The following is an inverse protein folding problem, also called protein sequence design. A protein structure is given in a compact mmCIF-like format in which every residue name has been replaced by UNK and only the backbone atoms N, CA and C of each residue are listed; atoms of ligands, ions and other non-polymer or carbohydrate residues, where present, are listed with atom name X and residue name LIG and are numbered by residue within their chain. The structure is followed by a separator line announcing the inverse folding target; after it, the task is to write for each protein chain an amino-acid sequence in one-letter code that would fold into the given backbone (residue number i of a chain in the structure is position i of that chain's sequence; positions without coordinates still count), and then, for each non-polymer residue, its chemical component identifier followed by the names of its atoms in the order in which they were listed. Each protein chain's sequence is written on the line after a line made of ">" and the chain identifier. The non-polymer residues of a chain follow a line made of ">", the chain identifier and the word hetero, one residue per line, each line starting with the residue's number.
data_IF_435969971007
#
_entry.id   IF_435969971007
#
_cell.length_a   1.000
_cell.length_b   1.000
_cell.length_c   1.000
_cell.angle_alpha   90.00
_cell.angle_beta   90.00
_cell.angle_gamma   90.00
#
_symmetry.space_group_name_H-M   'P 1'
#
loop_
_entity.id
_entity.type
_entity.pdbx_description
1 polymer ?
#
# COMPACT_ATOMS: atom_id res chain seq x y z
N UNK A 1 5.84 -13.55 30.14
CA UNK A 1 5.74 -13.33 29.08
C UNK A 1 5.93 -13.05 28.86
N UNK A 2 5.41 -13.58 28.47
CA UNK A 2 5.23 -12.93 27.34
C UNK A 2 5.14 -12.60 26.38
N UNK A 3 5.20 -12.36 26.11
CA UNK A 3 5.06 -11.74 25.90
C UNK A 3 5.97 -12.08 24.38
N UNK A 4 6.36 -12.74 25.39
CA UNK A 4 7.33 -12.98 24.33
C UNK A 4 7.14 -13.07 23.26
N UNK A 5 6.04 -13.38 22.89
CA UNK A 5 5.41 -13.20 21.21
C UNK A 5 6.13 -12.03 20.31
N UNK A 6 6.93 -12.70 19.09
CA UNK A 6 7.69 -11.48 18.49
C UNK A 6 6.70 -11.23 17.90
N UNK A 7 6.87 -9.68 17.36
CA UNK A 7 6.45 -9.06 16.82
C UNK A 7 6.34 -8.79 15.53
N UNK A 8 7.46 -9.43 15.13
CA UNK A 8 7.59 -9.83 13.32
C UNK A 8 6.71 -10.77 12.98
N UNK A 9 5.74 -11.56 13.75
CA UNK A 9 5.28 -12.91 13.43
C UNK A 9 4.20 -12.63 12.99
N UNK A 10 3.56 -11.38 14.21
CA UNK A 10 2.36 -11.24 13.67
C UNK A 10 2.12 -10.13 12.67
N UNK A 11 0.88 -10.33 12.34
CA UNK A 11 0.47 -9.34 11.00
C UNK A 11 -1.06 -8.91 11.36
N UNK A 12 -1.57 -7.87 10.94
CA UNK A 12 -2.53 -7.06 11.32
C UNK A 12 -3.09 -7.15 9.62
N UNK A 13 -4.60 -7.89 10.04
CA UNK A 13 -5.65 -7.43 8.74
C UNK A 13 -5.69 -6.33 8.57
N UNK A 14 -5.61 -5.72 7.20
CA UNK A 14 -6.22 -4.21 7.38
C UNK A 14 -6.95 -3.90 6.09
N UNK A 15 -7.32 -2.76 6.10
CA UNK A 15 -8.37 -2.41 4.20
C UNK A 15 -8.01 -0.79 4.15
N UNK A 16 -8.03 -0.74 2.86
CA UNK A 16 -7.88 0.80 2.53
C UNK A 16 -8.69 1.58 3.43
N UNK A 17 -9.85 1.28 4.34
CA UNK A 17 -10.70 2.13 5.00
C UNK A 17 -9.55 2.46 7.04
N UNK A 18 -8.68 1.27 6.50
CA UNK A 18 -7.99 1.72 7.99
C UNK A 18 -6.72 2.71 7.78
N UNK A 19 -6.62 3.17 6.44
CA UNK A 19 -5.46 3.61 6.43
C UNK A 19 -5.85 5.09 4.98
N UNK A 20 -7.49 5.31 5.80
CA UNK A 20 -7.78 6.23 4.47
C UNK A 20 -7.79 7.51 5.33
N UNK A 21 -7.54 8.65 4.92
CA UNK A 21 -7.25 10.21 5.83
C UNK A 21 -8.10 11.49 5.00
N UNK A 22 -8.48 12.13 6.21
CA UNK A 22 -9.52 13.38 6.06
C UNK A 22 -9.23 13.79 5.02
N UNK A 23 -8.32 14.06 4.16
CA UNK A 23 -8.39 14.48 2.82
C UNK A 23 -8.99 14.21 1.57
N UNK A 24 -8.92 15.33 0.61
CA UNK A 24 -9.77 15.49 -0.80
C UNK A 24 -9.05 14.96 -1.67
N UNK A 25 -9.34 14.98 -3.54
CA UNK A 25 -8.61 14.73 -4.23
C UNK A 25 -8.07 15.85 -4.35
N UNK A 26 -6.64 16.26 -4.69
CA UNK A 26 -5.52 17.15 -5.50
C UNK A 26 -5.84 17.75 -3.67
N UNK A 27 -6.13 17.42 -2.66
CA UNK A 27 -5.23 18.02 -1.37
C UNK A 27 -3.94 17.77 -1.65
N UNK A 28 -2.94 18.85 -1.10
CA UNK A 28 -1.63 18.56 -0.69
C UNK A 28 -1.67 17.17 0.92
N UNK A 29 -0.64 16.29 0.52
CA UNK A 29 -0.24 15.67 1.83
C UNK A 29 0.74 16.21 2.74
N UNK A 30 0.49 15.93 3.77
CA UNK A 30 1.32 16.35 4.73
C UNK A 30 1.39 15.29 5.70
N UNK A 31 2.48 15.36 6.58
CA UNK A 31 2.45 14.38 7.44
C UNK A 31 1.40 14.34 9.09
N UNK A 32 1.35 15.79 9.02
CA UNK A 32 0.18 15.86 9.75
C UNK A 32 -0.84 15.41 9.50
N UNK A 33 -1.61 14.84 8.44
CA UNK A 33 -2.80 14.50 7.96
C UNK A 33 -3.11 13.02 8.53
N UNK A 34 -1.58 12.34 9.40
CA UNK A 34 -1.95 10.73 9.68
C UNK A 34 -2.29 10.73 10.69
N UNK A 35 -3.24 10.06 10.85
CA UNK A 35 -4.04 9.79 12.09
C UNK A 35 -3.36 8.71 12.88
N UNK A 36 -3.24 8.52 14.31
CA UNK A 36 -2.52 7.30 15.23
C UNK A 36 -3.00 6.13 14.56
N UNK A 37 -3.74 6.14 14.22
CA UNK A 37 -4.26 4.32 13.32
C UNK A 37 -3.24 3.82 12.44
N UNK A 38 -2.81 5.07 11.75
CA UNK A 38 -2.01 5.05 10.45
C UNK A 38 -0.41 4.95 10.69
N UNK A 39 -0.04 6.16 11.45
CA UNK A 39 1.23 5.74 12.39
C UNK A 39 1.80 4.88 13.27
N UNK A 40 0.62 4.34 13.70
CA UNK A 40 0.83 2.64 14.53
C UNK A 40 1.06 1.71 13.23
N UNK A 41 1.10 1.52 12.06
CA UNK A 41 0.99 0.68 11.13
C UNK A 41 2.19 0.59 10.61
N UNK A 42 3.05 1.88 10.59
CA UNK A 42 4.34 2.03 10.36
C UNK A 42 5.04 1.21 10.61
N UNK A 43 5.80 0.63 9.73
CA UNK A 43 7.01 -0.69 10.13
C UNK A 43 6.13 -1.94 10.53
N UNK A 44 4.78 -1.78 10.71
CA UNK A 44 4.63 -3.08 11.16
C UNK A 44 4.02 -4.16 9.63
N UNK A 45 4.00 -5.44 10.25
CA UNK A 45 3.46 -6.41 9.37
C UNK A 45 2.28 -6.60 8.91
N UNK A 46 1.49 -6.17 7.79
CA UNK A 46 -0.07 -6.37 7.79
C UNK A 46 -0.67 -7.22 6.29
N UNK A 47 -1.45 -7.57 6.31
CA UNK A 47 -2.25 -7.92 4.84
C UNK A 47 -3.38 -7.00 4.76
N UNK A 48 -3.06 -6.69 3.48
CA UNK A 48 -3.76 -5.91 2.87
C UNK A 48 -4.54 -6.66 1.25
N UNK A 49 -6.11 -5.78 1.29
CA UNK A 49 -6.66 -6.03 -0.08
C UNK A 49 -6.85 -5.85 -0.81
N UNK A 50 -6.64 -5.90 -2.19
CA UNK A 50 -6.90 -4.58 -3.04
C UNK A 50 -6.79 -5.30 -3.98
N UNK A 51 -6.99 -4.72 -5.48
CA UNK A 51 -6.65 -5.09 -6.76
C UNK A 51 -5.15 -4.36 -7.34
N UNK A 52 -4.43 -5.28 -8.35
CA UNK A 52 -3.46 -4.78 -8.76
C UNK A 52 -3.81 -3.75 -9.74
N UNK A 53 -2.92 -2.79 -10.28
CA UNK A 53 -3.38 -1.89 -11.37
C UNK A 53 -2.74 -2.85 -11.98
N UNK A 54 -3.24 -2.91 -13.72
CA UNK A 54 -2.83 -3.35 -14.64
C UNK A 54 -1.42 -2.83 -15.25
N UNK A 55 -0.25 -3.35 -15.75
CA UNK A 55 0.95 -2.40 -16.50
C UNK A 55 0.97 -3.39 -17.22
N UNK A 56 2.48 -3.00 -18.28
CA UNK A 56 2.42 -3.85 -19.47
C UNK A 56 2.76 -5.24 -18.76
N UNK A 57 3.57 -5.33 -17.78
CA UNK A 57 4.16 -6.22 -17.09
C UNK A 57 3.34 -7.44 -16.53
N UNK A 58 2.66 -8.66 -16.48
CA UNK A 58 1.68 -9.37 -15.83
C UNK A 58 2.19 -10.77 -15.19
N UNK A 59 3.54 -10.73 -15.15
CA UNK A 59 4.24 -12.07 -14.91
C UNK A 59 5.54 -11.65 -13.93
N UNK A 60 5.77 -11.84 -13.11
CA UNK A 60 7.07 -11.79 -12.47
C UNK A 60 6.99 -10.47 -11.91
N UNK A 61 6.02 -9.83 -11.54
CA UNK A 61 6.35 -8.51 -10.50
C UNK A 61 7.16 -8.04 -9.54
N UNK A 62 8.06 -7.23 -9.96
CA UNK A 62 8.81 -6.91 -8.35
C UNK A 62 8.26 -5.35 -7.62
N UNK A 63 7.46 -4.94 -8.65
CA UNK A 63 7.05 -3.87 -8.30
C UNK A 63 5.16 -3.58 -8.93
N UNK A 64 4.42 -3.13 -7.92
CA UNK A 64 2.85 -2.90 -8.70
C UNK A 64 2.67 -2.09 -7.53
N UNK A 65 1.31 -1.29 -8.18
CA UNK A 65 0.47 -0.28 -7.01
C UNK A 65 -0.78 -1.54 -7.01
N UNK A 66 -1.38 -1.21 -5.55
CA UNK A 66 -2.29 -2.48 -5.26
C UNK A 66 -3.45 -1.06 -4.82
N UNK A 67 -4.67 -0.89 -5.63
CA UNK A 67 -5.64 -0.23 -5.18
C UNK A 67 -7.08 -0.18 -4.78
N UNK A 68 -7.86 0.76 -4.01
CA UNK A 68 -8.88 -0.08 -3.45
C UNK A 68 -9.85 -0.46 -4.07
N UNK A 69 -9.83 -0.41 -5.10
CA UNK A 69 -10.74 -0.58 -6.27
C UNK A 69 -10.85 -0.76 -7.62
N UNK A 70 -10.80 -1.69 -8.14
CA UNK A 70 -10.61 -1.65 -10.17
C UNK A 70 -11.36 -0.42 -10.90
N UNK A 71 -12.38 -0.23 -10.06
CA UNK A 71 -13.25 1.00 -11.09
C UNK A 71 -13.01 2.19 -10.97
N UNK A 72 -11.96 2.34 -9.93
CA UNK A 72 -11.24 4.06 -10.06
C UNK A 72 -9.79 3.43 -10.61
N UNK A 73 -9.42 4.62 -11.65
CA UNK A 73 -8.06 4.94 -12.14
C UNK A 73 -7.51 5.66 -11.17
N UNK A 74 -7.42 5.20 -10.31
CA UNK A 74 -6.58 5.68 -8.43
C UNK A 74 -5.26 5.90 -8.38
N UNK A 75 -4.45 5.78 -9.34
CA UNK A 75 -2.66 6.33 -9.36
C UNK A 75 -2.55 7.90 -10.21
N UNK A 76 -1.51 8.69 -9.22
CA UNK A 76 -1.62 9.87 -10.12
C UNK A 76 -1.86 11.33 -9.35
N UNK A 77 -1.74 12.32 -10.17
CA UNK A 77 -2.30 13.40 -9.85
C UNK A 77 -3.94 13.42 -9.89
N UNK A 78 -4.58 13.38 -9.16
CA UNK A 78 -5.77 13.93 -9.03
C UNK A 78 -6.71 12.54 -8.46
N UNK A 79 -6.09 11.72 -7.75
CA UNK A 79 -6.37 10.36 -7.37
C UNK A 79 -5.98 10.46 -5.90
N UNK A 80 -7.28 10.18 -4.81
CA UNK A 80 -6.77 10.01 -3.62
C UNK A 80 -5.91 8.99 -3.44
N UNK A 81 -4.95 9.86 -2.48
CA UNK A 81 -3.27 9.23 -2.32
C UNK A 81 -3.86 8.06 -1.07
N UNK A 82 -4.62 7.83 -0.35
CA UNK A 82 -4.49 7.03 1.03
C UNK A 82 -5.48 5.95 0.10
N UNK A 83 -5.54 5.90 -1.30
CA UNK A 83 -6.34 4.92 -2.02
C UNK A 83 -5.95 3.93 -2.89
N UNK A 84 -4.77 3.97 -2.89
CA UNK A 84 -3.56 3.15 -3.18
C UNK A 84 -2.12 2.68 -2.48
N UNK A 85 -1.68 1.77 -2.42
CA UNK A 85 -0.04 1.20 -1.93
C UNK A 85 0.42 1.02 -2.56
N UNK A 86 1.67 1.66 -2.78
CA UNK A 86 2.76 0.95 -3.76
C UNK A 86 3.78 0.11 -3.20
N UNK A 87 3.47 -1.57 -3.95
CA UNK A 87 3.96 -2.77 -2.88
C UNK A 87 5.55 -2.68 -4.10
N UNK A 88 6.34 -3.34 -3.23
CA UNK A 88 7.68 -3.78 -3.88
C UNK A 88 7.79 -5.07 -3.20
N UNK A 89 8.25 -5.90 -3.87
CA UNK A 89 8.45 -7.43 -3.39
C UNK A 89 10.35 -7.86 -2.63
N UNK A 90 10.08 -8.25 -1.41
CA UNK A 90 11.48 -8.13 -1.47
C UNK A 90 11.98 -9.08 -1.99
N UNK A 91 13.10 -9.04 -2.62
CA UNK A 91 14.09 -9.89 -2.98
C UNK A 91 14.09 -11.39 -2.90
N UNK A 92 13.62 -11.93 -4.41
CA UNK A 92 13.60 -13.54 -4.30
C UNK A 92 11.88 -13.80 -4.21
N UNK A 93 11.22 -12.92 -4.27
CA UNK A 93 9.55 -12.88 -4.33
C UNK A 93 9.26 -12.28 -6.12
N UNK A 94 8.34 -12.77 -6.41
CA UNK A 94 7.50 -11.94 -7.44
C UNK A 94 5.96 -11.86 -7.34
N UNK A 95 4.81 -11.56 -7.97
CA UNK A 95 3.98 -11.52 -8.11
C UNK A 95 3.11 -11.68 -9.38
N UNK A 96 2.18 -11.92 -9.56
CA UNK A 96 1.60 -12.32 -10.85
C UNK A 96 0.15 -11.35 -11.18
N UNK A 97 -0.20 -10.72 -12.02
CA UNK A 97 -1.26 -9.89 -12.21
C UNK A 97 -2.77 -10.85 -12.44
N UNK A 98 -3.75 -10.07 -11.49
CA UNK A 98 -4.92 -10.42 -11.65
C UNK A 98 -5.99 -9.67 -11.24
N UNK A 99 -6.99 -10.00 -12.26
CA UNK A 99 -7.85 -9.11 -12.18
C UNK A 99 -9.26 -9.35 -10.79
N UNK A 100 -8.43 -10.34 -10.36
CA UNK A 100 -9.29 -10.58 -9.11
C UNK A 100 -8.57 -10.08 -7.49
N UNK A 101 -9.53 -9.95 -6.89
CA UNK A 101 -8.63 -8.81 -5.54
C UNK A 101 -7.46 -9.74 -4.75
N UNK A 102 -6.67 -9.45 -4.46
CA UNK A 102 -5.32 -10.00 -3.59
C UNK A 102 -5.25 -9.42 -2.15
N UNK A 103 -4.44 -10.47 -1.74
CA UNK A 103 -4.43 -9.93 -0.42
C UNK A 103 -2.87 -9.88 -0.44
N UNK A 104 -1.76 -8.95 -0.08
CA UNK A 104 -1.05 -8.54 0.15
C UNK A 104 -0.48 -8.47 1.30
N UNK A 105 0.80 -9.32 1.75
CA UNK A 105 1.09 -9.18 3.49
C UNK A 105 2.70 -8.59 3.57
N UNK A 106 3.18 -7.70 3.86
CA UNK A 106 4.44 -6.98 4.38
C UNK A 106 4.75 -6.43 4.96
N UNK A 107 5.12 -5.30 4.97
CA UNK A 107 5.89 -4.37 5.95
C UNK A 107 5.12 -3.25 5.27
N UNK A 108 4.14 -2.47 6.42
CA UNK A 108 3.59 -1.06 5.96
C UNK A 108 4.57 -0.19 6.07
N UNK A 109 5.17 0.87 5.16
CA UNK A 109 5.61 2.01 5.56
C UNK A 109 5.08 3.39 5.02
N UNK A 110 5.21 4.81 5.36
CA UNK A 110 4.58 5.81 4.76
C UNK A 110 5.91 5.81 4.01
N UNK A 111 5.96 6.37 2.50
CA UNK A 111 7.03 6.76 1.92
C UNK A 111 6.47 7.42 0.72
N UNK A 112 6.30 8.89 0.92
CA UNK A 112 5.88 9.62 -0.28
C UNK A 112 6.65 9.35 -1.60
N UNK A 113 5.94 9.51 -2.40
CA UNK A 113 6.21 9.02 -3.87
C UNK A 113 5.76 10.11 -4.68
N UNK A 114 6.71 10.77 -5.21
CA UNK A 114 6.74 12.19 -6.12
C UNK A 114 7.12 12.21 -7.40
N UNK A 115 5.89 13.16 -8.54
CA UNK A 115 6.27 12.82 -10.17
C UNK A 115 7.27 14.14 -10.32
N UNK A 116 7.16 14.02 -11.76
CA UNK A 116 8.41 15.24 -11.91
C UNK A 116 7.68 16.58 -11.55
N UNK A 117 6.41 16.83 -11.55
CA UNK A 117 5.98 18.13 -11.33
C UNK A 117 6.19 17.82 -9.78
N UNK A 118 6.82 17.44 -8.76
CA UNK A 118 6.28 17.43 -7.76
C UNK A 118 5.52 17.06 -6.48
N UNK A 119 4.44 16.74 -7.52
CA UNK A 119 2.93 15.97 -7.26
C UNK A 119 2.72 14.94 -6.18
N UNK A 120 2.77 14.91 -5.41
CA UNK A 120 2.14 13.36 -4.47
C UNK A 120 1.58 12.67 -5.83
N UNK A 121 2.24 11.03 -5.76
CA UNK A 121 1.73 10.02 -6.73
C UNK A 121 1.17 8.97 -5.82
N UNK A 122 1.84 8.88 -4.87
CA UNK A 122 1.35 7.98 -3.62
C UNK A 122 2.39 8.31 -2.22
N UNK A 123 1.50 7.97 -0.92
CA UNK A 123 1.88 8.19 -0.13
C UNK A 123 2.32 6.95 0.99
N UNK A 124 2.08 5.65 0.57
CA UNK A 124 1.86 4.09 1.20
C UNK A 124 2.50 3.45 0.25
N UNK A 125 3.20 3.06 0.84
CA UNK A 125 4.34 1.74 0.07
C UNK A 125 4.33 0.19 1.25
N UNK A 126 4.58 -0.82 0.98
CA UNK A 126 4.77 -1.69 1.32
C UNK A 126 5.71 -2.87 0.97
N UNK A 127 6.73 -3.42 1.34
CA UNK A 127 7.57 -3.94 1.52
C UNK A 127 6.84 -5.52 1.60
N UNK A 128 6.44 -6.21 0.23
CA UNK A 128 5.60 -7.07 0.04
C UNK A 128 6.30 -8.70 0.07
N UNK A 129 5.77 -9.64 0.64
CA UNK A 129 6.13 -11.06 1.10
C UNK A 129 5.57 -12.01 0.72
N UNK A 130 4.52 -12.02 0.73
CA UNK A 130 3.48 -12.81 -0.29
C UNK A 130 2.38 -11.91 -0.99
N UNK A 131 1.93 -12.66 -1.97
CA UNK A 131 0.28 -12.15 -2.74
C UNK A 131 -0.25 -13.53 -2.82
N UNK A 132 -1.50 -13.22 -2.19
CA UNK A 132 -2.66 -14.15 -2.35
C UNK A 132 -3.68 -14.20 -3.17
#
# INVERSE_FOLDING_TARGET
>A
MPTTRTPSTARRDISFDDIKLDMQKGDPFTRDLLPSRVTDLEQSRVRIRGYILPSFQQTGLTQFVLVRDNMECCFGPGALLHDCVVVRMVPGTTANFSIRPVAVTGTFRVQELRGPDGRHLAIYALDGEAVE
#
